data_IF_940044032363
#
_entry.id   IF_940044032363
#
_cell.length_a   1.000
_cell.length_b   1.000
_cell.length_c   1.000
_cell.angle_alpha   90.00
_cell.angle_beta   90.00
_cell.angle_gamma   90.00
#
_symmetry.space_group_name_H-M   'P 1'
#
loop_
_entity.id
_entity.type
_entity.pdbx_description
1 polymer ?
#
# COMPACT_ATOMS: atom_id res chain seq x y z
N UNK A 1 0.82 -23.01 2.28
CA UNK A 1 0.73 -21.94 3.04
C UNK A 1 1.44 -21.14 4.49
N UNK A 2 1.64 -22.37 5.04
CA UNK A 2 2.50 -21.77 6.66
C UNK A 2 3.94 -21.33 5.91
N UNK A 3 4.78 -22.15 5.11
CA UNK A 3 5.85 -21.74 4.76
C UNK A 3 6.11 -20.60 4.40
N UNK A 4 5.05 -19.95 3.65
CA UNK A 4 5.79 -18.42 3.23
C UNK A 4 4.98 -17.20 4.14
N UNK A 5 4.68 -17.57 5.16
CA UNK A 5 4.29 -16.82 6.26
C UNK A 5 5.45 -17.06 7.47
N UNK A 6 6.37 -18.23 7.51
CA UNK A 6 7.49 -18.28 7.71
C UNK A 6 8.45 -17.56 7.78
N UNK A 7 8.73 -17.50 6.05
CA UNK A 7 9.56 -16.50 5.43
C UNK A 7 9.24 -14.90 5.74
N UNK A 8 7.88 -15.00 5.80
CA UNK A 8 7.82 -13.18 5.70
C UNK A 8 8.08 -12.48 6.75
N UNK A 9 7.48 -13.94 8.35
CA UNK A 9 8.29 -13.15 9.41
C UNK A 9 9.49 -13.12 10.22
N UNK A 10 10.09 -14.21 9.46
CA UNK A 10 11.49 -14.37 9.71
C UNK A 10 12.82 -13.80 9.25
N UNK A 11 11.80 -13.83 8.04
CA UNK A 11 13.07 -12.81 6.84
C UNK A 11 13.15 -11.63 6.90
N UNK A 12 11.57 -11.15 6.44
CA UNK A 12 11.33 -9.81 6.15
C UNK A 12 11.13 -8.59 7.65
N UNK A 13 10.62 -9.13 8.29
CA UNK A 13 10.40 -8.23 10.01
C UNK A 13 11.74 -7.96 10.06
N UNK A 14 12.78 -9.08 10.75
CA UNK A 14 14.22 -8.21 10.70
C UNK A 14 14.78 -7.79 10.06
N UNK A 15 14.72 -7.87 8.84
CA UNK A 15 15.06 -7.17 7.17
C UNK A 15 14.89 -5.64 7.72
N UNK A 16 13.93 -5.46 7.60
CA UNK A 16 13.06 -4.72 7.86
C UNK A 16 13.15 -3.12 9.53
N UNK A 17 13.78 -4.29 10.14
CA UNK A 17 14.15 -3.88 11.55
C UNK A 17 15.61 -3.36 11.76
N UNK A 18 15.98 -4.14 10.74
CA UNK A 18 18.06 -3.60 10.54
C UNK A 18 18.02 -2.53 9.70
N UNK A 19 17.27 -2.04 8.48
CA UNK A 19 16.97 -0.74 7.83
C UNK A 19 16.77 -0.07 8.74
N UNK A 20 15.82 -0.22 9.45
CA UNK A 20 15.17 0.98 10.27
C UNK A 20 15.93 1.32 11.22
N UNK A 21 16.53 0.31 12.16
CA UNK A 21 17.75 0.51 13.12
C UNK A 21 19.15 1.34 12.58
N UNK A 22 19.46 0.99 11.48
CA UNK A 22 20.08 1.89 10.70
C UNK A 22 20.13 3.01 10.76
N UNK A 23 18.65 3.62 9.82
CA UNK A 23 17.48 4.70 9.78
C UNK A 23 18.00 5.73 10.82
N UNK A 24 17.79 5.06 12.03
CA UNK A 24 17.17 5.70 13.13
C UNK A 24 18.60 6.00 13.79
N UNK A 25 19.74 5.32 13.74
CA UNK A 25 21.18 5.27 14.36
C UNK A 25 21.52 6.83 13.46
N UNK A 26 21.59 6.90 12.57
CA UNK A 26 22.31 7.16 11.76
C UNK A 26 21.51 9.16 11.81
N UNK A 27 19.62 8.97 11.48
CA UNK A 27 19.31 10.20 11.63
C UNK A 27 19.71 10.95 13.50
N UNK A 28 20.17 9.84 14.51
CA UNK A 28 20.69 10.63 15.72
C UNK A 28 21.93 11.02 15.29
N UNK A 29 22.87 10.44 15.11
CA UNK A 29 24.33 10.51 15.09
C UNK A 29 24.43 11.88 14.25
N UNK A 30 23.79 12.32 13.01
CA UNK A 30 24.93 13.15 11.94
C UNK A 30 22.98 14.04 11.32
N UNK A 31 21.95 14.52 11.89
CA UNK A 31 21.24 15.94 11.44
C UNK A 31 21.72 16.28 10.29
N UNK A 32 22.11 16.09 9.26
CA UNK A 32 22.32 16.60 7.86
C UNK A 32 21.09 17.05 7.13
N UNK A 33 21.31 18.00 6.28
CA UNK A 33 19.65 18.14 5.71
C UNK A 33 19.11 16.75 4.69
N UNK A 34 20.00 16.26 3.90
CA UNK A 34 19.54 15.06 3.60
C UNK A 34 18.44 13.92 4.66
N UNK A 35 19.16 13.36 5.85
CA UNK A 35 18.18 12.70 6.79
C UNK A 35 17.03 13.10 7.48
N UNK A 36 16.88 14.46 7.33
CA UNK A 36 16.15 15.41 7.35
C UNK A 36 14.85 14.71 6.17
N UNK A 37 15.35 15.03 4.78
CA UNK A 37 14.11 13.96 3.65
C UNK A 37 13.91 12.61 4.03
N UNK A 38 14.91 11.85 4.72
CA UNK A 38 14.56 10.28 4.73
C UNK A 38 13.44 10.28 6.10
N UNK A 39 13.55 11.55 6.53
CA UNK A 39 13.07 11.31 8.38
C UNK A 39 11.26 11.39 7.65
N UNK A 40 11.03 12.69 6.76
CA UNK A 40 10.07 13.34 6.05
C UNK A 40 9.27 11.75 5.11
N UNK A 41 9.83 11.08 4.64
CA UNK A 41 9.68 10.14 4.10
C UNK A 41 8.78 9.25 4.72
N UNK A 42 9.59 9.07 5.91
CA UNK A 42 9.43 7.70 6.86
C UNK A 42 8.02 8.37 7.24
N UNK A 43 8.27 9.62 7.85
CA UNK A 43 6.37 10.27 8.50
C UNK A 43 5.64 10.33 7.40
N UNK A 44 5.43 10.43 5.54
CA UNK A 44 4.43 10.31 5.05
C UNK A 44 4.55 8.34 4.98
N UNK A 45 5.17 7.85 5.07
CA UNK A 45 4.54 6.40 4.82
C UNK A 45 4.04 5.96 5.99
N UNK A 46 4.57 6.32 6.83
CA UNK A 46 3.64 6.19 8.71
C UNK A 46 2.56 6.64 8.44
N UNK A 47 2.04 7.93 8.11
CA UNK A 47 0.85 8.06 8.05
C UNK A 47 -0.01 7.28 6.62
N UNK A 48 0.75 7.02 5.92
CA UNK A 48 0.01 6.48 4.84
C UNK A 48 -0.25 4.75 5.34
N UNK A 49 0.29 4.01 5.84
CA UNK A 49 0.08 3.02 6.77
C UNK A 49 -0.89 3.01 7.81
N UNK A 50 -0.83 4.01 8.41
CA UNK A 50 -2.23 4.56 9.62
C UNK A 50 -3.19 5.10 9.01
N UNK A 51 -3.04 5.60 7.69
CA UNK A 51 -4.32 6.24 7.02
C UNK A 51 -5.38 4.57 6.22
N UNK A 52 -4.27 3.79 6.07
CA UNK A 52 -4.48 2.35 5.41
C UNK A 52 -5.20 1.56 6.58
N UNK A 53 -4.36 1.43 7.64
CA UNK A 53 -4.91 0.67 8.80
C UNK A 53 -6.01 0.83 9.49
N UNK A 54 -6.19 2.23 10.09
CA UNK A 54 -6.29 2.46 10.79
C UNK A 54 -8.33 3.36 10.09
N UNK A 55 -7.79 3.56 8.55
CA UNK A 55 -9.34 4.60 8.23
C UNK A 55 -9.91 2.66 7.79
N UNK A 56 -9.94 1.97 7.44
CA UNK A 56 -10.61 1.02 6.93
C UNK A 56 -11.89 0.55 8.57
N UNK A 57 -11.32 0.25 9.82
CA UNK A 57 -12.05 -0.19 10.72
C UNK A 57 -13.04 1.25 11.50
N UNK A 58 -12.36 2.42 11.07
CA UNK A 58 -13.14 4.06 11.42
C UNK A 58 -14.39 3.93 10.39
N UNK A 59 -14.07 3.81 9.11
CA UNK A 59 -15.23 3.71 8.00
C UNK A 59 -16.16 2.92 8.67
N UNK A 60 -15.71 1.71 8.60
CA UNK A 60 -16.94 0.64 8.71
C UNK A 60 -17.69 0.54 9.79
N UNK A 61 -17.22 1.57 10.82
CA UNK A 61 -18.02 1.54 11.63
C UNK A 61 -19.22 2.61 11.03
N UNK A 62 -19.02 3.30 10.45
CA UNK A 62 -20.18 4.35 10.05
C UNK A 62 -20.54 3.93 8.71
N UNK A 63 -20.58 2.51 8.68
CA UNK A 63 -21.49 1.77 7.15
C UNK A 63 -20.71 2.12 5.88
N UNK A 64 -19.41 2.79 6.05
CA UNK A 64 -18.43 3.27 4.98
C UNK A 64 -17.42 2.38 4.36
N UNK A 65 -16.71 2.45 3.25
CA UNK A 65 -15.65 1.77 2.99
C UNK A 65 -14.96 3.27 1.74
N UNK A 66 -13.24 2.99 2.03
CA UNK A 66 -12.57 3.92 0.77
C UNK A 66 -12.86 3.40 -0.41
N UNK A 67 -13.16 4.18 -1.23
CA UNK A 67 -13.22 3.93 -2.67
C UNK A 67 -12.24 2.93 -2.99
N UNK A 68 -12.22 1.58 -4.00
CA UNK A 68 -11.51 0.75 -4.55
C UNK A 68 -9.92 1.29 -5.10
N UNK A 69 -9.92 2.59 -6.09
CA UNK A 69 -8.75 3.52 -6.64
C UNK A 69 -8.36 3.71 -5.34
N UNK A 70 -8.84 4.69 -4.31
CA UNK A 70 -7.93 4.86 -3.54
C UNK A 70 -7.25 3.83 -2.45
N UNK A 71 -7.76 3.08 -2.07
CA UNK A 71 -7.45 1.66 -1.18
C UNK A 71 -5.93 1.84 -2.49
N UNK A 72 -5.89 1.42 -3.65
CA UNK A 72 -5.23 0.95 -4.46
C UNK A 72 -3.74 2.21 -5.07
N UNK A 73 -4.29 3.56 -4.48
CA UNK A 73 -3.29 4.20 -4.84
C UNK A 73 -2.54 4.64 -3.41
N UNK A 74 -3.14 4.75 -2.28
CA UNK A 74 -2.42 4.19 -0.66
C UNK A 74 -1.51 3.14 -0.75
N UNK A 75 -1.76 1.97 -1.66
CA UNK A 75 -0.59 0.85 -1.21
C UNK A 75 -0.03 1.06 -2.40
N UNK A 76 -0.15 1.61 -3.86
CA UNK A 76 1.14 1.67 -4.52
C UNK A 76 2.37 2.78 -3.91
N UNK A 77 1.51 4.13 -3.26
CA UNK A 77 1.91 5.26 -2.91
C UNK A 77 3.29 4.58 -1.73
N UNK A 78 2.51 3.40 -0.37
CA UNK A 78 3.65 3.05 0.44
C UNK A 78 4.31 2.14 -0.24
N UNK A 79 4.50 1.02 -1.31
CA UNK A 79 5.39 0.61 -2.20
C UNK A 79 6.18 1.53 -2.41
N UNK A 80 6.11 2.24 -3.06
CA UNK A 80 7.01 2.90 -3.91
C UNK A 80 7.82 3.98 -2.62
N UNK A 81 7.12 4.46 -1.76
CA UNK A 81 7.67 5.19 -0.44
C UNK A 81 8.44 4.14 -0.34
N UNK A 82 8.51 2.86 0.68
CA UNK A 82 9.11 2.12 0.66
C UNK A 82 9.94 1.52 0.42
N UNK A 83 10.10 1.37 -0.91
CA UNK A 83 10.89 0.65 -1.52
C UNK A 83 12.02 1.77 -2.31
N UNK A 84 11.81 3.22 -2.31
CA UNK A 84 12.56 4.44 -2.51
C UNK A 84 13.47 4.75 -1.45
N UNK A 85 12.51 4.89 0.13
CA UNK A 85 13.52 5.13 1.49
C UNK A 85 14.25 4.21 1.57
N UNK A 86 14.16 2.86 1.04
CA UNK A 86 15.25 1.59 1.54
C UNK A 86 16.29 1.90 0.60
N UNK A 87 16.20 2.02 -0.41
CA UNK A 87 17.41 2.02 -1.51
C UNK A 87 18.14 3.45 -0.98
N UNK A 88 17.74 4.76 -0.88
CA UNK A 88 18.45 5.61 -0.59
C UNK A 88 18.75 5.84 0.87
N UNK A 89 18.14 4.62 2.19
CA UNK A 89 19.05 4.76 3.02
C UNK A 89 20.27 3.84 3.19
N UNK A 90 20.01 2.47 2.20
CA UNK A 90 21.22 1.71 2.03
C UNK A 90 22.16 2.17 0.94
N UNK A 91 21.82 3.20 -0.01
CA UNK A 91 22.68 3.80 -0.19
C UNK A 91 23.76 4.90 0.16
N UNK A 92 22.92 5.84 0.92
CA UNK A 92 23.26 6.69 1.99
C UNK A 92 24.25 6.39 3.27
N UNK A 93 23.95 4.80 3.59
CA UNK A 93 24.89 4.14 4.49
C UNK A 93 26.05 3.15 3.68
N UNK A 94 26.08 2.48 2.08
CA UNK A 94 26.57 2.12 1.92
C UNK A 94 27.87 2.78 1.41
N UNK A 95 27.31 3.94 0.98
CA UNK A 95 28.64 5.08 0.35
C UNK A 95 29.30 5.52 1.60
N UNK A 96 28.89 5.61 2.86
CA UNK A 96 29.85 5.78 3.68
C UNK A 96 31.03 5.40 3.98
N UNK A 97 32.31 6.14 4.41
CA UNK A 97 33.00 5.94 4.30
C UNK A 97 33.95 4.71 5.21
N UNK A 98 35.20 4.13 4.79
CA UNK A 98 35.73 3.06 5.45
C UNK A 98 35.66 2.85 6.99
N UNK A 99 34.93 3.26 7.67
CA UNK A 99 34.98 3.22 9.25
C UNK A 99 33.83 1.82 9.56
N UNK A 100 32.81 1.68 8.97
CA UNK A 100 31.93 0.63 8.78
C UNK A 100 32.38 -0.41 8.38
N UNK A 101 32.06 -1.62 9.56
CA UNK A 101 32.38 -2.96 9.46
C UNK A 101 32.11 -3.82 8.10
N UNK A 102 32.79 -4.32 7.03
CA UNK A 102 32.08 -5.01 6.14
C UNK A 102 31.06 -5.93 6.59
N UNK A 103 31.65 -6.62 7.27
CA UNK A 103 29.84 -7.57 8.05
C UNK A 103 28.60 -7.15 8.03
N UNK A 104 28.54 -5.52 8.94
CA UNK A 104 27.86 -4.55 8.57
C UNK A 104 26.79 -4.27 7.34
N UNK A 105 27.80 -3.98 6.67
CA UNK A 105 27.65 -3.53 4.84
C UNK A 105 27.32 -4.80 4.33
N UNK A 106 27.51 -5.62 4.26
CA UNK A 106 26.99 -7.11 4.21
C UNK A 106 25.47 -7.68 4.64
N UNK A 107 25.19 -7.37 5.89
CA UNK A 107 24.03 -7.57 6.55
C UNK A 107 23.16 -6.55 6.18
N UNK A 108 23.08 -5.24 6.26
CA UNK A 108 22.64 -4.43 5.65
C UNK A 108 22.34 -4.36 3.96
N UNK A 109 22.94 -4.69 3.25
CA UNK A 109 22.82 -5.24 1.47
C UNK A 109 22.04 -6.58 1.62
N UNK A 110 21.90 -7.65 2.34
CA UNK A 110 21.00 -8.30 2.56
C UNK A 110 19.76 -7.66 2.99
N UNK A 111 19.86 -7.29 3.83
CA UNK A 111 18.55 -6.78 3.88
C UNK A 111 18.06 -5.97 3.61
N UNK A 112 18.18 -5.32 2.20
CA UNK A 112 17.85 -4.73 1.60
C UNK A 112 17.40 -5.00 0.51
N UNK A 113 18.30 -6.53 0.14
CA UNK A 113 17.49 -7.03 -1.00
C UNK A 113 16.57 -7.74 -0.57
N UNK A 114 16.54 -8.36 0.68
CA UNK A 114 15.04 -8.99 1.53
C UNK A 114 13.62 -8.06 0.91
N UNK A 115 14.25 -6.71 1.90
CA UNK A 115 13.03 -5.89 2.13
C UNK A 115 12.37 -5.66 0.44
N UNK A 116 13.28 -5.07 -0.31
CA UNK A 116 12.87 -4.72 -2.04
C UNK A 116 12.19 -5.93 -2.28
N UNK A 117 12.95 -6.99 -2.79
CA UNK A 117 12.48 -8.30 -2.86
C UNK A 117 10.88 -9.08 -2.81
N UNK A 118 10.84 -8.54 -1.18
CA UNK A 118 9.44 -9.07 -1.06
C UNK A 118 8.62 -7.81 -1.07
N UNK A 119 8.98 -6.55 -1.21
CA UNK A 119 8.03 -5.64 -1.93
C UNK A 119 7.56 -5.47 -3.20
N UNK A 120 8.72 -6.44 -4.18
CA UNK A 120 8.62 -6.05 -5.63
C UNK A 120 7.75 -7.36 -5.97
N UNK A 121 7.82 -8.41 -5.30
CA UNK A 121 7.10 -9.89 -5.19
C UNK A 121 5.67 -9.59 -4.92
N UNK A 122 5.46 -9.16 -3.46
CA UNK A 122 4.33 -9.58 -2.83
C UNK A 122 3.43 -7.91 -2.55
N UNK A 123 4.19 -7.13 -2.30
CA UNK A 123 3.43 -5.87 -2.38
C UNK A 123 3.05 -5.50 -4.21
N UNK A 124 4.26 -5.61 -4.85
CA UNK A 124 3.33 -5.23 -6.44
C UNK A 124 2.04 -6.22 -6.41
N UNK A 125 2.32 -7.59 -5.98
CA UNK A 125 0.94 -8.13 -6.23
C UNK A 125 -0.23 -8.10 -5.68
N UNK A 126 -0.27 -7.72 -4.62
CA UNK A 126 -1.18 -7.22 -3.58
C UNK A 126 -1.80 -5.68 -4.35
N UNK A 127 -1.06 -4.96 -5.28
CA UNK A 127 -1.08 -3.57 -5.41
C UNK A 127 -2.10 -4.19 -6.63
N UNK A 128 -1.49 -4.74 -7.69
CA UNK A 128 -2.03 -5.33 -9.14
C UNK A 128 -3.56 -5.44 -8.83
N UNK A 129 -3.68 -6.68 -7.54
CA UNK A 129 -4.84 -7.27 -7.01
C UNK A 129 -6.43 -6.10 -6.27
N UNK A 130 -5.30 -5.25 -6.20
CA UNK A 130 -5.97 -3.85 -5.64
C UNK A 130 -7.02 -3.01 -7.09
N UNK A 131 -6.50 -2.78 -7.73
CA UNK A 131 -6.93 -2.06 -8.68
C UNK A 131 -8.16 -2.69 -9.42
N UNK A 132 -8.88 -2.35 -8.73
CA UNK A 132 -10.23 -2.69 -9.81
C UNK A 132 -10.32 -1.25 -10.33
N UNK A 133 -11.06 -1.43 -11.54
CA UNK A 133 -11.82 -0.95 -12.82
C UNK A 133 -13.17 -0.35 -11.50
N UNK A 134 -13.63 1.19 -11.49
CA UNK A 134 -14.57 1.46 -10.52
C UNK A 134 -15.28 2.79 -11.09
N UNK A 135 -15.98 2.89 -11.47
CA UNK A 135 -17.32 3.83 -12.41
C UNK A 135 -18.42 4.44 -11.26
N UNK A 136 -18.41 6.08 -11.70
CA UNK A 136 -19.93 6.00 -11.07
C UNK A 136 -21.17 6.22 -11.80
N UNK A 137 -22.34 6.10 -11.91
CA UNK A 137 -23.31 5.82 -12.89
C UNK A 137 -24.34 5.86 -12.02
N UNK A 138 -25.40 6.81 -12.68
CA UNK A 138 -26.54 7.27 -12.38
C UNK A 138 -27.72 6.45 -12.72
N UNK A 139 -28.76 6.10 -11.46
CA UNK A 139 -29.69 4.62 -11.84
C UNK A 139 -31.21 5.36 -10.76
N UNK A 140 -31.93 5.30 -11.20
CA UNK A 140 -33.26 5.11 -10.23
C UNK A 140 -33.10 6.88 -9.96
N UNK A 141 -32.64 7.37 -10.03
CA UNK A 141 -32.47 8.96 -9.50
C UNK A 141 -31.51 9.17 -8.42
N UNK A 142 -30.49 7.67 -8.23
CA UNK A 142 -29.64 7.42 -7.20
C UNK A 142 -27.99 7.90 -8.10
N UNK A 143 -27.02 7.96 -7.52
CA UNK A 143 -25.75 7.48 -7.89
C UNK A 143 -25.08 6.87 -7.17
N UNK A 144 -25.02 5.78 -8.15
CA UNK A 144 -24.02 4.38 -7.50
C UNK A 144 -22.94 4.41 -7.90
N UNK A 145 -22.38 3.65 -7.20
CA UNK A 145 -20.31 3.68 -7.31
C UNK A 145 -20.52 1.88 -7.79
N UNK A 146 -20.10 1.59 -9.18
CA UNK A 146 -20.04 0.32 -9.82
C UNK A 146 -18.37 0.17 -9.74
N UNK A 147 -18.41 -1.56 -9.35
CA UNK A 147 -17.31 -1.90 -9.17
C UNK A 147 -17.14 -3.21 -10.05
N UNK A 148 -16.29 -3.33 -10.99
CA UNK A 148 -16.22 -4.48 -11.29
C UNK A 148 -14.48 -5.38 -10.81
N UNK A 149 -15.39 -6.58 -9.86
CA UNK A 149 -14.69 -7.54 -9.22
C UNK A 149 -14.09 -8.96 -10.27
N UNK A 150 -14.37 -8.64 -11.48
CA UNK A 150 -13.63 -9.69 -12.13
C UNK A 150 -12.61 -9.86 -12.26
N UNK A 151 -11.89 -10.60 -12.39
CA UNK A 151 -10.76 -10.68 -12.96
C UNK A 151 -10.75 -11.59 -14.53
N UNK A 152 -11.45 -12.61 -14.91
CA UNK A 152 -11.87 -13.20 -16.32
C UNK A 152 -13.07 -13.25 -16.50
N UNK A 153 -13.98 -12.70 -15.37
CA UNK A 153 -15.37 -13.13 -15.55
C UNK A 153 -15.99 -11.70 -15.10
N UNK A 154 -16.45 -10.70 -15.59
CA UNK A 154 -17.12 -9.53 -15.52
C UNK A 154 -18.02 -9.43 -14.29
N UNK A 155 -17.12 -9.12 -13.01
CA UNK A 155 -18.49 -8.99 -11.82
C UNK A 155 -18.53 -7.59 -10.93
N UNK A 156 -19.72 -6.90 -11.76
CA UNK A 156 -20.22 -5.99 -11.60
C UNK A 156 -20.93 -5.86 -10.30
N UNK A 157 -20.16 -4.58 -9.01
CA UNK A 157 -20.88 -4.52 -7.79
C UNK A 157 -21.29 -3.44 -7.59
N UNK A 158 -22.47 -2.86 -7.14
CA UNK A 158 -22.73 -1.68 -6.62
C UNK A 158 -23.33 -1.06 -5.81
N UNK A 159 -22.49 0.05 -5.36
CA UNK A 159 -22.64 0.47 -4.10
C UNK A 159 -23.61 2.02 -4.02
N UNK A 160 -23.32 2.53 -2.64
CA UNK A 160 -24.28 3.87 -2.53
C UNK A 160 -22.93 4.89 -2.58
N UNK A 161 -23.08 6.17 -3.62
CA UNK A 161 -22.22 6.83 -3.36
C UNK A 161 -21.98 7.83 -2.10
N UNK A 162 -21.44 8.26 -1.71
CA UNK A 162 -20.96 9.29 -0.55
C UNK A 162 -19.88 10.33 -0.58
N UNK A 163 -19.63 10.16 -1.65
CA UNK A 163 -18.24 11.34 -1.98
C UNK A 163 -17.51 10.97 -2.88
N UNK A 164 -16.44 11.83 -3.21
CA UNK A 164 -15.25 11.83 -3.54
C UNK A 164 -14.11 10.47 -3.34
N UNK A 165 -14.25 10.28 -2.06
CA UNK A 165 -13.10 9.07 -1.27
C UNK A 165 -14.44 8.19 -0.57
N UNK A 166 -15.17 7.96 -0.65
CA UNK A 166 -15.95 7.39 0.12
C UNK A 166 -16.99 6.66 -0.34
N UNK A 167 -17.58 5.14 -0.51
CA UNK A 167 -18.76 4.66 -1.03
C UNK A 167 -19.46 3.89 0.33
N UNK A 168 -20.60 3.34 -0.20
CA UNK A 168 -21.43 2.58 0.86
C UNK A 168 -20.54 1.21 1.23
N UNK A 169 -20.29 0.84 2.50
CA UNK A 169 -19.92 -0.18 3.10
C UNK A 169 -20.37 -1.54 2.26
N UNK A 170 -21.76 -1.70 1.88
CA UNK A 170 -22.95 -2.50 1.57
C UNK A 170 -23.39 -2.61 -0.05
N UNK A 171 -23.15 -3.91 -0.58
CA UNK A 171 -23.48 -3.65 -1.96
C UNK A 171 -25.07 -3.40 -1.93
N UNK A 172 -25.31 -2.85 -3.27
CA UNK A 172 -26.94 -2.54 -3.22
C UNK A 172 -27.15 -3.83 -4.50
N UNK A 173 -28.67 -4.47 -4.01
CA UNK A 173 -28.97 -4.83 -5.14
C UNK A 173 -29.54 -4.17 -6.28
N UNK A 174 -29.20 -4.11 -7.49
CA UNK A 174 -29.86 -3.68 -8.68
C UNK A 174 -30.83 -4.18 -9.39
N UNK A 175 -30.95 -5.72 -9.20
CA UNK A 175 -31.71 -6.05 -9.81
C UNK A 175 -31.19 -7.03 -11.20
N UNK A 176 -29.63 -6.31 -11.94
CA UNK A 176 -29.35 -6.85 -12.97
C UNK A 176 -28.39 -8.19 -12.91
N UNK A 177 -28.87 -9.17 -14.22
CA UNK A 177 -28.09 -9.93 -13.94
C UNK A 177 -26.66 -10.00 -13.95
N UNK A 178 -26.26 -11.05 -13.42
CA UNK A 178 -24.94 -11.54 -12.90
C UNK A 178 -23.66 -10.92 -14.70
N UNK A 179 -23.15 -10.73 -14.78
CA UNK A 179 -22.10 -10.42 -15.55
C UNK A 179 -22.88 -8.87 -16.60
N UNK A 180 -24.09 -8.14 -16.29
CA UNK A 180 -24.01 -7.14 -17.16
C UNK A 180 -24.07 -5.96 -16.52
N UNK A 181 -23.47 -5.25 -17.14
CA UNK A 181 -23.47 -3.54 -16.40
C UNK A 181 -24.91 -2.96 -16.42
N UNK A 182 -24.89 -1.67 -15.66
CA UNK A 182 -25.79 -0.78 -16.07
C UNK A 182 -25.35 -0.21 -17.13
N UNK A 183 -26.37 -0.06 -18.08
CA UNK A 183 -26.46 0.51 -19.20
C UNK A 183 -26.46 2.42 -18.64
N UNK A 184 -25.73 2.84 -19.45
CA UNK A 184 -26.34 4.56 -19.11
C UNK A 184 -27.12 5.02 -20.29
N UNK A 185 -28.34 5.53 -19.34
CA UNK A 185 -29.31 6.03 -19.98
C UNK A 185 -28.93 7.41 -20.95
N UNK A 186 -28.82 7.32 -22.30
CA UNK A 186 -28.18 7.93 -22.92
C UNK A 186 -28.61 9.51 -22.84
#
# INVERSE_FOLDING_TARGET
MEQVWFLFLYGWVPAALVVLWEAVRCLRTDWRGEWKFLAWMLGLLAADLILWLIGKPVLAAFGLAWRSWLVSFLQGAALVLAVVWTLLVGLSVLCRDEAYSVVRKVILGVSICVVIGSAVTEGLFFWTFSTVEERVVTYQDQMLVEEDRGFLDHRYVYYEYHGPLVRGARSVDVGVPYGECLQEDE
#
